data_IF_797012774028
#
_entry.id   IF_797012774028
#
_cell.length_a   1.000
_cell.length_b   1.000
_cell.length_c   1.000
_cell.angle_alpha   90.00
_cell.angle_beta   90.00
_cell.angle_gamma   90.00
#
_symmetry.space_group_name_H-M   'P 1'
#
loop_
_entity.id
_entity.type
_entity.pdbx_description
1 polymer ?
#
# COMPACT_ATOMS: atom_id res chain seq x y z
N UNK A 1 53.89 -56.00 -58.98
CA UNK A 1 52.94 -55.43 -59.40
C UNK A 1 51.62 -55.33 -59.55
N UNK A 2 51.42 -54.44 -59.46
CA UNK A 2 49.92 -54.27 -58.77
C UNK A 2 49.13 -53.98 -57.92
N UNK A 3 48.41 -53.42 -56.72
CA UNK A 3 48.04 -52.84 -54.95
C UNK A 3 47.00 -53.64 -54.87
N UNK A 4 46.83 -54.02 -53.81
CA UNK A 4 45.19 -54.56 -53.26
C UNK A 4 44.65 -53.71 -53.04
N UNK A 5 43.64 -53.28 -53.30
CA UNK A 5 42.65 -52.87 -52.86
C UNK A 5 41.90 -52.00 -51.55
N UNK A 6 42.30 -52.08 -50.38
CA UNK A 6 41.49 -52.06 -48.88
C UNK A 6 40.29 -51.33 -49.46
N UNK A 7 38.83 -51.95 -49.65
CA UNK A 7 37.34 -50.88 -49.46
C UNK A 7 37.78 -50.83 -47.79
N UNK A 8 38.15 -49.92 -47.10
CA UNK A 8 37.71 -49.13 -46.08
C UNK A 8 36.54 -48.63 -45.90
N UNK A 9 35.57 -49.35 -45.36
CA UNK A 9 34.56 -49.26 -44.51
C UNK A 9 33.81 -48.39 -43.30
N UNK A 10 34.08 -47.20 -43.61
CA UNK A 10 34.22 -45.97 -42.61
C UNK A 10 33.00 -46.12 -41.89
N UNK A 11 32.93 -46.80 -41.22
CA UNK A 11 31.64 -46.51 -40.15
C UNK A 11 31.58 -45.16 -39.64
N UNK A 12 30.83 -44.12 -40.09
CA UNK A 12 30.54 -43.24 -39.66
C UNK A 12 29.59 -43.29 -38.46
N UNK A 13 30.78 -43.23 -37.13
CA UNK A 13 30.07 -43.10 -35.87
C UNK A 13 29.75 -41.93 -35.46
N UNK A 14 28.00 -41.72 -35.84
CA UNK A 14 27.21 -40.22 -35.64
C UNK A 14 27.63 -40.25 -33.98
N UNK A 15 28.46 -39.53 -33.56
CA UNK A 15 28.33 -39.21 -32.08
C UNK A 15 27.24 -38.00 -31.86
N UNK A 16 26.53 -38.40 -30.81
CA UNK A 16 25.26 -37.56 -30.29
C UNK A 16 26.24 -36.39 -29.65
N UNK A 17 26.26 -35.22 -30.21
CA UNK A 17 26.86 -34.03 -29.56
C UNK A 17 25.58 -33.50 -28.96
N UNK A 18 25.31 -34.14 -27.52
CA UNK A 18 24.78 -32.93 -26.39
C UNK A 18 25.24 -31.43 -26.39
N UNK A 19 24.00 -30.57 -26.89
CA UNK A 19 24.21 -29.22 -26.71
C UNK A 19 24.68 -28.64 -25.60
N UNK A 20 24.31 -29.25 -24.28
CA UNK A 20 24.87 -28.66 -22.91
C UNK A 20 25.67 -29.73 -22.26
N UNK A 21 27.11 -29.01 -22.01
CA UNK A 21 27.35 -29.85 -21.36
C UNK A 21 27.66 -30.45 -19.75
N UNK A 22 28.28 -31.72 -19.81
CA UNK A 22 27.91 -32.09 -18.75
C UNK A 22 28.93 -31.79 -17.12
N UNK A 23 28.50 -30.64 -17.74
CA UNK A 23 28.93 -30.24 -16.13
C UNK A 23 28.17 -28.54 -16.09
N UNK A 24 26.91 -28.27 -16.72
CA UNK A 24 25.75 -28.22 -16.66
C UNK A 24 25.23 -28.63 -15.47
N UNK A 25 23.87 -27.86 -14.97
CA UNK A 25 22.71 -28.44 -13.88
C UNK A 25 21.12 -28.79 -14.73
N UNK A 26 21.64 -28.68 -16.04
CA UNK A 26 20.44 -29.01 -17.18
C UNK A 26 20.73 -30.81 -17.46
N UNK A 27 19.85 -31.24 -17.15
CA UNK A 27 19.60 -32.94 -17.42
C UNK A 27 19.46 -32.75 -18.71
N UNK A 28 19.85 -33.88 -19.52
CA UNK A 28 20.01 -34.43 -20.56
C UNK A 28 18.82 -35.66 -20.78
N UNK A 29 17.88 -35.54 -21.21
CA UNK A 29 16.95 -36.26 -21.09
C UNK A 29 16.97 -37.36 -22.91
N UNK A 30 16.64 -38.43 -22.34
CA UNK A 30 16.72 -39.18 -23.61
C UNK A 30 15.19 -40.45 -23.12
N UNK A 31 15.56 -41.20 -24.19
CA UNK A 31 13.96 -42.32 -24.18
C UNK A 31 13.94 -42.97 -23.13
N UNK A 32 14.92 -43.87 -22.65
CA UNK A 32 15.43 -44.54 -21.42
C UNK A 32 15.51 -43.76 -19.96
N UNK A 33 15.21 -42.52 -20.24
CA UNK A 33 15.50 -41.83 -18.56
C UNK A 33 14.24 -40.92 -18.74
N UNK A 34 13.42 -40.91 -19.70
CA UNK A 34 12.63 -39.87 -19.38
C UNK A 34 11.24 -40.16 -18.93
N UNK A 35 10.90 -41.54 -18.20
CA UNK A 35 9.95 -42.10 -17.19
C UNK A 35 10.19 -40.92 -16.37
N UNK A 36 11.54 -40.88 -15.93
CA UNK A 36 11.56 -39.97 -14.41
C UNK A 36 10.61 -38.90 -14.40
N UNK A 37 10.77 -38.18 -15.79
CA UNK A 37 9.74 -36.87 -15.52
C UNK A 37 8.39 -37.09 -15.32
N UNK A 38 7.74 -38.31 -15.55
CA UNK A 38 6.55 -38.43 -15.66
C UNK A 38 6.61 -38.99 -14.42
N UNK A 39 7.03 -40.06 -13.28
CA UNK A 39 7.13 -40.54 -12.24
C UNK A 39 7.43 -39.75 -11.14
N UNK A 40 8.30 -38.52 -11.67
CA UNK A 40 8.56 -37.38 -10.39
C UNK A 40 7.37 -36.70 -10.21
N UNK A 41 7.23 -36.62 -8.56
CA UNK A 41 6.42 -35.59 -7.86
C UNK A 41 7.21 -34.41 -8.30
N UNK A 42 8.41 -33.89 -8.79
CA UNK A 42 8.77 -32.56 -8.72
C UNK A 42 8.45 -32.03 -9.82
N UNK A 43 8.70 -30.76 -9.68
CA UNK A 43 7.81 -29.94 -11.13
C UNK A 43 9.15 -30.12 -12.15
N UNK A 44 9.01 -30.15 -13.48
CA UNK A 44 10.21 -30.51 -14.64
C UNK A 44 10.17 -29.36 -15.95
N UNK A 45 10.88 -28.62 -16.13
CA UNK A 45 11.26 -27.57 -17.34
C UNK A 45 11.40 -28.29 -18.21
N UNK A 46 11.60 -28.51 -19.54
CA UNK A 46 11.77 -29.47 -20.74
C UNK A 46 12.04 -28.71 -22.05
N UNK A 47 13.17 -28.51 -22.17
CA UNK A 47 13.58 -27.77 -23.78
C UNK A 47 13.40 -28.97 -24.86
N UNK A 48 13.02 -28.76 -26.03
CA UNK A 48 12.80 -29.52 -26.88
C UNK A 48 13.78 -29.29 -27.80
N UNK A 49 14.93 -29.55 -28.29
CA UNK A 49 15.71 -28.96 -29.10
C UNK A 49 16.19 -29.68 -30.44
N UNK A 50 17.23 -29.59 -31.28
CA UNK A 50 18.21 -30.08 -31.91
C UNK A 50 19.27 -29.10 -32.28
N UNK A 51 20.42 -30.11 -32.46
CA UNK A 51 21.48 -29.97 -32.27
C UNK A 51 22.16 -28.59 -33.73
N UNK A 52 21.56 -28.99 -34.32
CA UNK A 52 21.68 -28.25 -35.72
C UNK A 52 20.79 -27.02 -35.47
N UNK A 53 20.30 -26.28 -34.79
CA UNK A 53 19.30 -25.60 -34.42
C UNK A 53 19.75 -24.10 -33.88
N UNK A 54 20.06 -23.07 -34.61
CA UNK A 54 20.91 -21.84 -34.05
C UNK A 54 20.33 -20.91 -33.01
N UNK A 55 18.77 -21.41 -33.31
CA UNK A 55 17.95 -20.55 -31.70
C UNK A 55 18.20 -20.97 -30.53
N UNK A 56 18.40 -22.65 -30.88
CA UNK A 56 18.40 -23.61 -29.62
C UNK A 56 20.02 -23.09 -29.01
N UNK A 57 20.68 -23.02 -29.57
CA UNK A 57 22.31 -22.89 -29.49
C UNK A 57 22.19 -21.62 -28.55
N UNK A 58 21.45 -20.55 -29.04
CA UNK A 58 21.77 -19.11 -28.43
C UNK A 58 21.02 -19.18 -27.23
N UNK A 59 20.29 -20.46 -26.75
CA UNK A 59 18.92 -20.52 -25.60
C UNK A 59 19.76 -21.18 -24.68
N UNK A 60 20.71 -21.82 -25.09
CA UNK A 60 21.95 -22.57 -24.08
C UNK A 60 22.45 -22.46 -22.69
N UNK A 61 23.06 -20.57 -22.87
CA UNK A 61 23.89 -19.97 -21.65
C UNK A 61 22.71 -19.28 -20.78
N UNK A 62 21.72 -19.04 -21.70
CA UNK A 62 20.24 -18.45 -20.15
C UNK A 62 19.89 -19.76 -19.69
N UNK A 63 19.17 -20.75 -20.33
CA UNK A 63 18.86 -22.03 -19.84
C UNK A 63 20.14 -22.46 -19.08
N UNK A 64 21.22 -22.82 -19.53
CA UNK A 64 21.93 -23.07 -18.32
C UNK A 64 22.07 -22.19 -16.88
N UNK A 65 21.76 -20.83 -17.25
CA UNK A 65 21.87 -19.95 -15.62
C UNK A 65 20.23 -19.88 -14.99
N UNK A 66 19.33 -20.52 -15.99
CA UNK A 66 17.97 -20.91 -15.36
C UNK A 66 18.00 -22.17 -14.48
N UNK A 67 18.87 -23.53 -14.87
CA UNK A 67 18.80 -24.38 -14.65
C UNK A 67 19.82 -24.67 -13.21
N UNK A 68 20.79 -23.41 -12.87
CA UNK A 68 21.55 -23.16 -11.97
C UNK A 68 20.95 -22.41 -10.98
N UNK A 69 19.89 -21.45 -10.89
CA UNK A 69 19.15 -20.75 -10.26
C UNK A 69 17.67 -21.56 -9.52
N UNK A 70 17.41 -22.51 -10.85
CA UNK A 70 16.06 -23.22 -10.21
C UNK A 70 16.97 -24.78 -9.56
N UNK A 71 17.55 -24.87 -9.30
CA UNK A 71 18.43 -26.15 -8.49
C UNK A 71 17.93 -26.21 -7.47
N UNK A 72 17.52 -27.39 -6.62
CA UNK A 72 16.86 -27.86 -5.67
C UNK A 72 15.57 -27.54 -5.66
N UNK A 73 14.60 -26.76 -6.47
CA UNK A 73 13.53 -26.27 -6.53
C UNK A 73 12.66 -26.95 -8.39
N UNK A 74 13.34 -26.96 -9.07
CA UNK A 74 12.57 -27.48 -10.41
C UNK A 74 14.00 -28.54 -10.81
N UNK A 75 12.98 -29.17 -11.45
CA UNK A 75 14.15 -30.07 -12.60
C UNK A 75 14.25 -29.35 -14.08
N UNK A 76 15.29 -28.64 -14.36
CA UNK A 76 15.37 -28.76 -15.39
C UNK A 76 16.19 -29.32 -16.29
N UNK A 77 15.67 -29.82 -17.56
CA UNK A 77 16.03 -30.80 -18.40
C UNK A 77 15.79 -30.44 -20.10
N UNK A 78 16.66 -30.88 -20.87
CA UNK A 78 16.80 -30.77 -22.38
C UNK A 78 16.84 -32.41 -23.21
N UNK A 79 15.96 -32.13 -24.37
CA UNK A 79 16.23 -33.15 -25.35
C UNK A 79 16.14 -33.08 -26.29
N UNK A 80 17.23 -34.12 -27.15
CA UNK A 80 17.15 -34.00 -28.79
C UNK A 80 15.96 -34.37 -29.02
N UNK A 81 15.38 -33.54 -29.48
CA UNK A 81 13.95 -33.89 -30.27
C UNK A 81 14.56 -34.54 -31.56
N UNK A 82 15.20 -34.55 -32.70
CA UNK A 82 15.66 -34.14 -33.97
C UNK A 82 16.18 -35.91 -33.94
N UNK A 83 16.64 -36.24 -32.44
CA UNK A 83 17.19 -37.49 -31.93
C UNK A 83 15.57 -38.52 -32.18
N UNK A 84 14.91 -38.09 -31.46
CA UNK A 84 13.79 -38.48 -30.83
C UNK A 84 11.95 -38.09 -31.51
N UNK A 85 11.67 -38.22 -32.14
CA UNK A 85 10.86 -37.70 -32.79
C UNK A 85 9.36 -37.57 -32.48
N UNK A 86 9.14 -39.04 -32.25
CA UNK A 86 7.36 -39.93 -31.52
C UNK A 86 7.49 -39.05 -30.63
N UNK A 87 8.64 -39.01 -29.59
CA UNK A 87 8.50 -38.09 -28.04
C UNK A 87 8.03 -36.85 -28.67
N UNK A 88 8.77 -35.84 -29.39
CA UNK A 88 8.39 -34.60 -29.57
C UNK A 88 7.25 -34.57 -30.13
N UNK A 89 6.91 -35.15 -31.00
CA UNK A 89 4.92 -35.34 -31.60
C UNK A 89 3.95 -35.50 -30.69
N UNK A 90 4.40 -36.59 -29.43
CA UNK A 90 3.24 -36.41 -27.99
C UNK A 90 3.00 -35.26 -27.82
N UNK A 91 3.55 -34.43 -27.80
CA UNK A 91 3.91 -33.02 -26.68
C UNK A 91 3.29 -32.18 -27.84
N UNK A 92 3.44 -32.16 -28.99
CA UNK A 92 2.82 -30.82 -30.18
C UNK A 92 3.90 -30.56 -30.25
N UNK A 93 5.39 -31.34 -30.29
CA UNK A 93 6.16 -30.15 -30.74
C UNK A 93 6.62 -29.71 -32.54
N UNK A 94 6.40 -28.27 -32.69
CA UNK A 94 6.21 -28.34 -34.54
C UNK A 94 8.05 -27.40 -35.00
N UNK A 95 8.20 -27.18 -33.38
CA UNK A 95 10.23 -26.61 -34.39
C UNK A 95 10.34 -26.30 -33.03
N UNK A 96 11.69 -25.82 -33.22
CA UNK A 96 13.13 -26.03 -31.87
C UNK A 96 13.01 -24.52 -31.93
N UNK A 97 13.60 -23.95 -30.86
CA UNK A 97 13.59 -24.64 -29.44
C UNK A 97 12.48 -24.74 -28.99
N UNK A 98 11.26 -25.65 -28.42
CA UNK A 98 9.97 -25.64 -27.64
C UNK A 98 10.78 -25.93 -26.11
N UNK A 99 10.16 -25.03 -25.49
CA UNK A 99 10.23 -25.41 -23.81
C UNK A 99 8.22 -25.47 -23.52
N UNK A 100 8.76 -26.69 -22.74
CA UNK A 100 7.63 -27.11 -21.73
C UNK A 100 7.21 -26.92 -20.38
N UNK A 101 6.76 -26.69 -19.58
CA UNK A 101 6.47 -26.98 -18.27
C UNK A 101 5.79 -27.74 -18.26
N UNK A 102 6.17 -28.99 -16.80
CA UNK A 102 5.52 -30.25 -16.32
C UNK A 102 5.12 -29.87 -15.11
N UNK A 103 4.29 -29.26 -14.79
CA UNK A 103 3.46 -29.33 -13.15
C UNK A 103 2.21 -30.53 -13.06
N UNK A 104 1.35 -29.94 -13.72
CA UNK A 104 0.69 -31.64 -13.90
C UNK A 104 1.35 -32.35 -15.01
N UNK A 105 1.97 -33.60 -14.93
CA UNK A 105 2.50 -34.52 -15.96
C UNK A 105 1.51 -34.92 -17.18
N UNK A 106 0.12 -34.85 -17.13
CA UNK A 106 -0.65 -35.27 -18.13
C UNK A 106 -0.92 -33.89 -18.92
N UNK A 107 -0.88 -32.97 -18.53
CA UNK A 107 -1.06 -31.64 -18.90
C UNK A 107 0.03 -30.63 -19.16
N UNK A 108 1.13 -30.75 -19.39
CA UNK A 108 1.87 -29.69 -19.73
C UNK A 108 2.00 -28.58 -20.19
N UNK A 109 2.50 -27.56 -19.98
CA UNK A 109 2.16 -25.80 -20.83
C UNK A 109 3.29 -25.42 -21.45
N UNK A 110 2.87 -24.65 -22.42
CA UNK A 110 3.76 -24.13 -23.36
C UNK A 110 4.43 -22.89 -22.72
N UNK A 111 5.77 -22.92 -22.62
CA UNK A 111 6.54 -21.77 -22.26
C UNK A 111 6.30 -20.41 -23.43
N UNK A 112 5.36 -19.43 -22.57
CA UNK A 112 5.63 -17.86 -24.01
C UNK A 112 6.13 -16.88 -23.07
N UNK A 113 7.17 -17.51 -22.37
CA UNK A 113 7.74 -16.36 -21.28
C UNK A 113 9.37 -15.45 -22.78
N UNK A 114 9.74 -14.63 -22.14
CA UNK A 114 10.97 -14.05 -22.42
C UNK A 114 11.82 -15.49 -22.89
N UNK A 115 12.79 -16.34 -23.84
CA UNK A 115 13.73 -16.83 -23.49
C UNK A 115 15.07 -16.24 -22.69
N UNK A 116 15.21 -15.59 -21.63
CA UNK A 116 15.95 -15.38 -20.80
C UNK A 116 16.15 -16.17 -19.38
N UNK A 117 17.32 -15.89 -19.00
CA UNK A 117 17.42 -16.84 -17.50
C UNK A 117 16.36 -16.17 -16.62
N UNK A 118 15.37 -14.89 -16.26
CA UNK A 118 14.89 -14.32 -15.77
C UNK A 118 13.40 -14.77 -16.20
N UNK A 119 13.12 -14.68 -17.57
CA UNK A 119 11.86 -14.77 -18.10
C UNK A 119 11.53 -16.66 -17.82
N UNK A 120 12.78 -17.63 -18.24
CA UNK A 120 12.20 -18.86 -17.57
C UNK A 120 12.08 -19.32 -16.50
N UNK A 121 12.68 -18.90 -15.53
CA UNK A 121 12.32 -18.94 -13.94
C UNK A 121 10.99 -18.41 -13.34
N UNK A 122 10.92 -16.69 -14.10
CA UNK A 122 9.79 -16.38 -13.65
C UNK A 122 8.36 -17.65 -14.01
N UNK A 123 8.18 -17.37 -15.00
CA UNK A 123 7.07 -18.03 -15.86
C UNK A 123 7.00 -19.42 -15.24
N UNK A 124 8.38 -20.46 -14.80
CA UNK A 124 7.96 -21.38 -13.82
C UNK A 124 7.50 -21.09 -12.59
N UNK A 125 7.88 -20.31 -12.02
CA UNK A 125 7.67 -19.87 -10.60
C UNK A 125 6.15 -19.43 -10.81
N UNK A 126 5.42 -18.78 -11.95
CA UNK A 126 3.82 -18.32 -11.80
C UNK A 126 3.16 -19.93 -12.62
N UNK A 127 3.75 -20.73 -12.80
CA UNK A 127 2.92 -22.30 -13.22
C UNK A 127 3.22 -23.16 -12.24
N UNK A 128 3.95 -22.33 -11.03
CA UNK A 128 3.76 -23.31 -10.08
C UNK A 128 2.91 -22.94 -9.33
N UNK A 129 2.32 -21.74 -8.99
CA UNK A 129 2.08 -20.74 -7.75
C UNK A 129 0.52 -21.32 -8.47
N UNK A 130 0.03 -21.15 -10.13
CA UNK A 130 -1.03 -21.53 -10.40
C UNK A 130 -1.95 -22.70 -10.79
N UNK A 131 -0.60 -23.84 -10.56
CA UNK A 131 -0.85 -25.24 -10.14
C UNK A 131 -1.54 -25.03 -8.44
N UNK A 132 -0.61 -24.38 -7.62
CA UNK A 132 -0.85 -24.63 -6.17
C UNK A 132 -1.83 -23.95 -6.11
N UNK A 133 -2.62 -22.48 -6.56
CA UNK A 133 -3.42 -22.04 -6.76
C UNK A 133 -4.79 -22.76 -6.82
N UNK A 134 -4.97 -23.74 -7.90
CA UNK A 134 -6.00 -24.49 -8.56
C UNK A 134 -6.08 -25.42 -8.04
N UNK A 135 -5.15 -26.48 -7.23
CA UNK A 135 -5.62 -27.63 -6.47
C UNK A 135 -5.88 -27.30 -4.66
N UNK A 136 -6.25 -25.94 -4.50
CA UNK A 136 -6.32 -25.63 -3.68
C UNK A 136 -7.68 -24.44 -3.20
N UNK A 137 -8.90 -24.96 -4.28
CA UNK A 137 -9.79 -24.82 -4.20
C UNK A 137 -10.62 -24.82 -2.48
N UNK A 138 -11.07 -23.62 -2.42
CA UNK A 138 -11.47 -23.60 -0.91
C UNK A 138 -10.97 -23.25 0.49
N UNK A 139 -9.43 -22.44 0.44
CA UNK A 139 -9.32 -21.98 1.85
C UNK A 139 -8.14 -20.73 1.13
N UNK A 140 -8.71 -19.35 1.81
CA UNK A 140 -7.65 -18.68 1.58
C UNK A 140 -7.06 -17.80 2.84
N UNK A 141 -5.97 -18.83 1.86
CA UNK A 141 -4.89 -18.49 3.04
C UNK A 141 -3.80 -17.56 2.63
N UNK A 142 -3.42 -17.00 3.39
CA UNK A 142 -2.49 -15.45 4.05
C UNK A 142 -1.50 -15.57 3.07
N UNK A 143 -1.09 -14.35 1.91
CA UNK A 143 -0.08 -13.76 1.61
C UNK A 143 0.66 -13.66 2.68
N UNK A 144 2.04 -14.24 3.43
CA UNK A 144 2.69 -13.97 3.54
C UNK A 144 4.32 -13.85 2.85
N UNK A 145 4.89 -12.77 2.61
CA UNK A 145 6.13 -12.20 2.21
C UNK A 145 7.04 -13.02 2.28
N UNK A 146 8.03 -13.27 1.64
CA UNK A 146 9.71 -13.54 1.28
C UNK A 146 9.82 -13.07 0.38
N UNK A 147 9.92 -12.15 0.00
CA UNK A 147 11.25 -11.33 -0.23
C UNK A 147 12.43 -11.99 -1.18
N UNK A 148 12.55 -11.05 -2.05
CA UNK A 148 13.49 -10.62 -2.53
C UNK A 148 13.69 -9.94 -3.75
N UNK A 149 13.93 -8.32 -3.24
CA UNK A 149 14.33 -6.87 -4.02
C UNK A 149 15.05 -7.45 -5.44
N UNK A 150 14.09 -7.23 -7.05
CA UNK A 150 14.78 -6.64 -7.51
C UNK A 150 14.16 -5.21 -7.82
N UNK A 151 15.30 -4.15 -7.28
CA UNK A 151 15.24 -2.71 -7.99
C UNK A 151 14.18 -2.24 -8.81
N UNK A 152 12.84 -1.55 -8.39
CA UNK A 152 12.15 -0.49 -9.17
C UNK A 152 11.41 -0.96 -9.85
N UNK A 153 9.79 -1.80 -9.50
CA UNK A 153 8.97 -2.52 -9.72
C UNK A 153 8.05 -2.85 -8.87
N UNK A 154 8.19 -2.75 -7.41
CA UNK A 154 7.00 -4.01 -6.30
C UNK A 154 5.84 -2.84 -6.00
N UNK A 155 6.15 -1.21 -5.61
CA UNK A 155 5.14 -0.28 -5.40
C UNK A 155 4.12 0.23 -6.49
N UNK A 156 4.35 -0.18 -7.34
CA UNK A 156 3.51 -0.08 -8.39
C UNK A 156 1.96 -1.46 -8.18
N UNK A 157 0.71 -0.65 -7.81
CA UNK A 157 -0.01 -1.78 -8.08
C UNK A 157 -0.76 -2.16 -8.89
N UNK A 158 -1.10 -3.31 -9.34
CA UNK A 158 -1.85 -4.01 -10.76
C UNK A 158 -3.33 -4.03 -10.49
N UNK A 159 -3.48 -3.02 -11.19
CA UNK A 159 -5.31 -2.91 -11.05
C UNK A 159 -5.69 -3.94 -12.26
N UNK A 160 -6.89 -4.42 -12.32
CA UNK A 160 -7.70 -5.16 -12.48
C UNK A 160 -8.74 -4.87 -12.56
N UNK A 161 -10.17 -5.30 -13.31
CA UNK A 161 -11.46 -4.88 -13.52
C UNK A 161 -12.07 -5.41 -12.10
N UNK A 162 -11.55 -6.21 -11.29
CA UNK A 162 -11.95 -7.25 -10.20
C UNK A 162 -11.68 -6.43 -8.63
N UNK A 163 -10.66 -5.44 -9.05
CA UNK A 163 -9.97 -4.75 -7.54
C UNK A 163 -9.85 -3.33 -7.87
N UNK A 164 -10.24 -3.01 -9.22
CA UNK A 164 -10.16 -1.71 -9.19
C UNK A 164 -10.95 -0.49 -8.21
N UNK A 165 -11.97 -1.24 -8.54
CA UNK A 165 -13.61 -0.55 -7.43
C UNK A 165 -12.89 -0.48 -5.91
N UNK A 166 -12.31 -1.63 -5.30
CA UNK A 166 -12.25 -1.64 -4.09
C UNK A 166 -10.57 -1.33 -3.68
N UNK A 167 -10.03 -1.23 -4.29
CA UNK A 167 -9.00 -0.69 -4.14
C UNK A 167 -8.37 1.12 -4.51
N UNK A 168 -9.15 1.65 -5.85
CA UNK A 168 -8.86 2.96 -6.23
C UNK A 168 -10.40 3.79 -5.74
N UNK A 169 -11.60 3.32 -6.56
CA UNK A 169 -12.74 3.84 -6.14
C UNK A 169 -13.10 3.26 -4.41
N UNK A 170 -13.56 4.55 -3.23
CA UNK A 170 -13.97 4.54 -2.25
C UNK A 170 -13.27 4.43 -1.28
N UNK A 171 -11.73 4.63 -1.86
CA UNK A 171 -10.06 4.56 -1.50
C UNK A 171 -10.40 5.92 -0.72
N UNK A 172 -9.61 6.04 0.75
CA UNK A 172 -9.17 7.39 1.61
C UNK A 172 -7.67 7.15 1.50
N UNK A 173 -7.09 6.78 0.19
CA UNK A 173 -5.70 6.72 -0.36
C UNK A 173 -6.25 7.67 -1.66
N UNK A 174 -5.13 8.62 -1.90
CA UNK A 174 -5.18 9.08 -3.49
C UNK A 174 -4.54 8.25 -4.49
N UNK A 175 -4.91 8.13 -5.19
CA UNK A 175 -4.35 7.23 -6.64
C UNK A 175 -3.70 7.92 -7.91
N UNK A 176 -2.63 7.70 -8.52
CA UNK A 176 -2.81 7.71 -9.60
C UNK A 176 -2.40 6.04 -10.48
N UNK A 177 -3.33 5.97 -11.65
CA UNK A 177 -3.63 5.57 -12.32
C UNK A 177 -2.87 5.32 -13.64
N UNK A 178 -2.23 4.49 -14.45
CA UNK A 178 -1.94 4.53 -15.63
C UNK A 178 -2.68 3.09 -16.11
N UNK A 179 -3.14 3.95 -17.00
CA UNK A 179 -3.72 3.14 -18.09
C UNK A 179 -3.00 2.55 -19.53
N UNK A 180 -2.55 1.27 -19.49
CA UNK A 180 -1.81 1.24 -20.07
C UNK A 180 -2.01 0.12 -21.56
N UNK A 181 -0.75 -0.52 -22.55
CA UNK A 181 -1.19 -1.43 -23.31
C UNK A 181 0.40 -2.01 -23.51
N UNK A 182 0.29 -3.13 -23.48
CA UNK A 182 1.96 -3.99 -23.17
C UNK A 182 3.03 -4.14 -24.20
N UNK A 183 2.10 -3.84 -25.68
CA UNK A 183 2.64 -3.57 -26.72
C UNK A 183 2.94 -2.11 -27.09
N UNK A 184 2.99 -0.61 -26.18
CA UNK A 184 3.42 0.66 -26.54
C UNK A 184 4.29 1.10 -25.97
N UNK A 185 5.22 1.20 -26.84
CA UNK A 185 6.58 1.99 -26.81
C UNK A 185 6.38 3.42 -26.03
N UNK A 186 5.61 4.00 -25.91
CA UNK A 186 5.17 5.03 -24.95
C UNK A 186 5.34 4.61 -23.69
N UNK A 187 4.44 3.27 -23.10
CA UNK A 187 3.73 2.75 -22.34
C UNK A 187 5.18 2.00 -21.40
N UNK A 188 6.02 1.61 -22.52
CA UNK A 188 7.11 1.02 -22.20
C UNK A 188 8.18 1.51 -21.58
N UNK A 189 8.76 3.22 -22.06
CA UNK A 189 9.11 3.83 -21.51
C UNK A 189 9.31 4.78 -20.66
N UNK A 190 7.69 5.02 -20.11
CA UNK A 190 7.69 5.69 -18.85
C UNK A 190 7.38 4.39 -17.87
N UNK A 191 7.14 3.27 -17.65
CA UNK A 191 7.31 2.08 -16.87
C UNK A 191 8.44 2.01 -15.67
N UNK A 192 9.63 2.40 -16.16
CA UNK A 192 10.49 2.79 -15.29
C UNK A 192 10.40 3.92 -14.50
N UNK A 193 10.02 5.22 -15.15
CA UNK A 193 10.15 6.59 -14.28
C UNK A 193 8.41 6.34 -13.25
N UNK A 194 7.28 5.65 -13.75
CA UNK A 194 6.38 5.15 -13.05
C UNK A 194 6.45 4.45 -11.81
N UNK A 195 7.35 3.14 -11.78
CA UNK A 195 8.03 2.27 -10.68
C UNK A 195 8.59 3.11 -9.98
N UNK A 196 9.78 4.07 -10.23
CA UNK A 196 10.74 5.31 -9.47
C UNK A 196 9.73 5.81 -8.65
N UNK A 197 9.35 6.52 -9.28
CA UNK A 197 8.05 7.47 -8.44
C UNK A 197 7.03 6.74 -7.92
N UNK A 198 6.66 5.40 -7.74
CA UNK A 198 5.44 5.10 -6.86
C UNK A 198 6.72 4.45 -6.09
N UNK A 199 7.85 4.10 -5.70
CA UNK A 199 8.49 3.96 -4.81
C UNK A 199 8.96 5.14 -3.95
N UNK A 200 8.68 6.53 -4.28
CA UNK A 200 9.50 7.50 -3.64
C UNK A 200 7.78 8.05 -3.05
N UNK A 201 6.98 7.54 -3.64
CA UNK A 201 5.59 8.01 -3.26
C UNK A 201 4.93 7.64 -2.05
N UNK A 202 5.47 6.22 -1.80
CA UNK A 202 5.06 5.32 -1.12
C UNK A 202 4.10 5.84 0.25
N UNK A 203 3.20 5.69 1.02
CA UNK A 203 2.41 5.94 1.77
C UNK A 203 1.82 7.56 1.65
N UNK A 204 1.66 8.12 0.88
CA UNK A 204 1.73 9.16 0.32
C UNK A 204 0.44 9.59 -0.60
N UNK A 205 0.73 8.67 -1.98
CA UNK A 205 -0.10 8.63 -3.34
C UNK A 205 0.57 7.42 -3.53
N UNK A 206 -0.29 6.68 -4.13
CA UNK A 206 -0.28 5.18 -4.47
C UNK A 206 -0.63 5.03 -5.81
N UNK A 207 0.53 4.53 -6.40
CA UNK A 207 0.84 4.44 -8.35
C UNK A 207 -0.09 2.87 -8.17
N UNK A 208 -1.06 2.83 -9.35
CA UNK A 208 -1.63 2.01 -9.75
C UNK A 208 -1.19 1.82 -11.92
N UNK A 209 -1.34 0.65 -11.94
CA UNK A 209 -1.27 0.52 -13.76
C UNK A 209 -2.34 -0.64 -13.60
N UNK A 210 -2.70 -0.37 -14.85
CA UNK A 210 -3.91 -1.19 -15.64
C UNK A 210 -3.96 -1.66 -17.19
N UNK A 211 -3.58 -2.93 -17.35
CA UNK A 211 -3.42 -3.21 -18.77
C UNK A 211 -5.00 -3.16 -19.48
N UNK A 212 -5.01 -1.62 -20.45
CA UNK A 212 -6.41 -1.49 -20.78
C UNK A 212 -6.98 -2.72 -22.24
N UNK A 213 -5.92 -3.66 -22.33
CA UNK A 213 -5.78 -4.07 -23.68
C UNK A 213 -6.76 -5.72 -23.47
N UNK A 214 -6.21 -5.44 -22.02
CA UNK A 214 -7.34 -6.49 -21.44
C UNK A 214 -8.35 -7.00 -20.38
N UNK A 215 -8.23 -5.37 -19.47
CA UNK A 215 -9.15 -4.34 -19.04
C UNK A 215 -10.59 -3.60 -19.21
N UNK A 216 -10.99 -3.78 -20.54
CA UNK A 216 -11.47 -3.10 -21.63
C UNK A 216 -12.96 -2.40 -20.83
N UNK A 217 -13.74 -3.05 -19.54
CA UNK A 217 -14.37 -2.42 -18.79
C UNK A 217 -14.23 -1.03 -17.78
N UNK A 218 -13.16 -1.44 -17.21
CA UNK A 218 -12.39 -0.03 -16.27
C UNK A 218 -11.99 1.12 -17.68
N UNK A 219 -11.44 0.63 -18.80
CA UNK A 219 -10.86 1.43 -20.29
C UNK A 219 -12.34 2.12 -20.14
N UNK A 220 -12.91 1.80 -20.82
CA UNK A 220 -14.57 2.27 -21.06
C UNK A 220 -15.23 2.89 -20.42
N UNK A 221 -15.13 2.77 -19.58
CA UNK A 221 -15.84 3.37 -17.99
C UNK A 221 -15.03 4.93 -17.92
N UNK A 222 -13.53 5.33 -17.95
CA UNK A 222 -12.81 5.58 -17.57
C UNK A 222 -12.39 6.97 -18.90
N UNK A 223 -13.38 5.87 -20.45
CA UNK A 223 -13.08 6.79 -21.81
C UNK A 223 -11.76 7.09 -22.04
N UNK A 224 -11.34 6.02 -22.00
CA UNK A 224 -9.37 5.64 -22.14
C UNK A 224 -8.98 5.78 -23.97
N UNK A 225 -8.75 6.32 -24.67
CA UNK A 225 -8.70 6.84 -25.78
C UNK A 225 -7.01 6.58 -26.64
N UNK A 226 -6.41 5.88 -25.67
CA UNK A 226 -5.11 6.18 -26.02
C UNK A 226 -4.08 5.75 -25.04
N UNK A 227 -2.68 5.24 -25.27
CA UNK A 227 -1.74 4.97 -25.08
C UNK A 227 -0.65 5.47 -24.32
N UNK A 228 0.24 5.65 -22.94
CA UNK A 228 -0.48 5.63 -21.82
C UNK A 228 -1.08 6.80 -21.54
N UNK A 229 -2.31 6.49 -21.07
CA UNK A 229 -3.04 8.11 -20.43
C UNK A 229 -2.94 7.28 -18.44
N UNK A 230 -3.20 8.58 -18.12
CA UNK A 230 -2.98 8.32 -16.78
C UNK A 230 -3.91 9.05 -15.91
N UNK A 231 -5.14 9.00 -15.44
CA UNK A 231 -5.56 9.46 -14.25
C UNK A 231 -5.56 9.56 -13.06
N UNK A 232 -6.35 10.39 -12.45
CA UNK A 232 -5.23 10.89 -11.00
C UNK A 232 -7.03 11.08 -9.91
N UNK A 233 -7.22 10.20 -8.85
CA UNK A 233 -8.04 10.18 -8.17
C UNK A 233 -7.68 10.58 -6.89
N UNK A 234 -8.70 11.99 -6.15
CA UNK A 234 -8.56 12.11 -5.02
C UNK A 234 -9.19 10.96 -4.10
N UNK A 235 -9.08 11.62 -2.91
CA UNK A 235 -9.26 10.44 -1.38
C UNK A 235 -10.83 11.17 -1.90
N UNK A 236 -11.60 9.65 -1.41
CA UNK A 236 -12.77 9.72 -1.53
C UNK A 236 -13.62 9.60 -3.34
N UNK A 237 -12.94 9.31 -3.98
CA UNK A 237 -13.11 8.97 -5.61
C UNK A 237 -14.29 8.14 -5.22
N UNK A 238 -15.81 8.48 -5.58
CA UNK A 238 -16.32 7.47 -5.52
C UNK A 238 -16.84 6.44 -7.35
N UNK A 239 -16.80 7.61 -8.20
CA UNK A 239 -17.21 7.55 -9.79
C UNK A 239 -16.08 7.76 -10.42
N UNK A 240 -16.17 7.30 -11.45
CA UNK A 240 -15.38 8.05 -12.84
C UNK A 240 -15.50 9.34 -13.17
N UNK A 241 -16.50 10.31 -12.37
CA UNK A 241 -16.16 11.77 -12.66
C UNK A 241 -15.41 12.55 -11.91
N UNK A 242 -15.02 11.82 -10.56
CA UNK A 242 -14.40 12.28 -9.78
C UNK A 242 -12.47 12.16 -10.18
N UNK A 243 -12.74 11.27 -11.38
CA UNK A 243 -11.37 10.91 -11.82
C UNK A 243 -11.01 12.36 -12.90
N UNK A 244 -9.47 13.11 -11.87
CA UNK A 244 -8.93 13.89 -13.11
C UNK A 244 -8.06 13.35 -14.35
N UNK A 245 -7.87 14.21 -14.97
CA UNK A 245 -6.55 13.67 -15.96
C UNK A 245 -5.38 14.34 -15.30
N UNK A 246 -3.89 13.76 -15.56
CA UNK A 246 -3.10 13.52 -15.18
C UNK A 246 -2.24 14.53 -16.35
N UNK A 247 -1.65 15.91 -15.81
CA UNK A 247 -1.09 16.93 -16.99
C UNK A 247 0.21 17.13 -16.69
N UNK A 248 0.94 16.18 -15.85
CA UNK A 248 2.42 16.53 -15.78
C UNK A 248 3.27 15.66 -16.60
N UNK A 249 4.74 15.79 -16.53
CA UNK A 249 5.67 15.62 -17.03
C UNK A 249 5.91 13.90 -17.06
N UNK A 250 6.49 13.21 -17.98
CA UNK A 250 6.30 11.40 -17.65
C UNK A 250 8.10 11.21 -17.44
N UNK A 251 8.72 12.20 -16.88
CA UNK A 251 9.43 11.64 -15.81
C UNK A 251 9.25 11.12 -14.40
N UNK A 252 10.18 10.23 -13.31
CA UNK A 252 9.89 10.01 -12.36
C UNK A 252 10.07 11.32 -11.37
N UNK A 253 10.74 12.47 -11.42
CA UNK A 253 10.90 13.77 -10.97
C UNK A 253 9.54 14.51 -10.96
N UNK A 254 8.74 14.81 -12.49
CA UNK A 254 7.78 14.99 -12.56
C UNK A 254 6.27 14.69 -12.01
N UNK A 255 6.78 13.19 -12.05
CA UNK A 255 4.88 12.45 -11.23
C UNK A 255 5.14 13.18 -9.82
N UNK A 256 6.25 12.72 -8.87
CA UNK A 256 6.22 12.92 -7.73
C UNK A 256 6.19 14.38 -7.54
N UNK A 257 6.87 15.14 -8.15
CA UNK A 257 6.34 16.82 -7.64
C UNK A 257 5.07 16.93 -8.11
N UNK A 258 4.21 16.66 -8.96
CA UNK A 258 3.04 16.69 -9.64
C UNK A 258 1.92 15.91 -8.37
N UNK A 259 2.30 14.74 -8.07
CA UNK A 259 1.54 13.91 -6.96
C UNK A 259 1.66 14.22 -5.99
N UNK A 260 3.28 14.73 -5.02
CA UNK A 260 3.03 15.40 -3.82
C UNK A 260 2.36 16.89 -4.06
N UNK A 261 2.29 17.41 -5.13
CA UNK A 261 1.33 19.06 -4.88
C UNK A 261 0.01 18.35 -4.51
N UNK A 262 -0.64 17.58 -5.61
CA UNK A 262 -1.87 17.42 -5.43
C UNK A 262 -2.24 16.46 -4.20
N UNK A 263 -1.28 15.78 -3.10
CA UNK A 263 -1.51 15.10 -2.31
C UNK A 263 -1.69 16.22 -0.97
N UNK A 264 -0.67 17.51 -1.05
CA UNK A 264 -0.89 18.53 -0.42
C UNK A 264 -2.21 19.49 -0.68
N UNK A 265 -2.89 19.11 -1.71
CA UNK A 265 -4.52 19.81 -1.98
C UNK A 265 -5.56 18.47 -1.25
N UNK A 266 -5.00 17.66 -1.16
CA UNK A 266 -6.12 16.49 -1.20
C UNK A 266 -5.48 15.78 0.78
N UNK A 267 -4.84 16.30 0.91
CA UNK A 267 -4.74 16.00 2.52
C UNK A 267 -6.03 15.87 2.93
N UNK A 268 -6.52 14.93 3.61
CA UNK A 268 -8.11 14.62 4.42
C UNK A 268 -7.85 15.90 5.29
N UNK A 269 -9.19 16.41 5.91
CA UNK A 269 -9.24 17.05 7.20
C UNK A 269 -9.07 16.55 8.64
N UNK A 270 -8.07 17.13 10.02
CA UNK A 270 -8.21 16.46 11.02
C UNK A 270 -9.39 16.37 11.50
N UNK A 271 -8.95 15.11 12.42
CA UNK A 271 -10.15 14.45 13.44
C UNK A 271 -9.91 15.43 14.40
N UNK A 272 -11.26 15.70 14.79
CA UNK A 272 -11.05 16.26 16.35
C UNK A 272 -11.51 15.72 17.69
N UNK A 273 -10.04 15.45 18.45
CA UNK A 273 -10.46 13.98 19.16
C UNK A 273 -10.84 14.68 20.39
N UNK A 274 -11.91 14.01 21.02
CA UNK A 274 -12.08 14.33 22.64
C UNK A 274 -10.81 13.67 23.82
N UNK A 275 -10.59 14.73 24.27
CA UNK A 275 -8.98 13.63 25.16
C UNK A 275 -10.03 13.39 26.40
N UNK A 276 -10.40 11.82 26.53
CA UNK A 276 -10.76 11.00 27.27
C UNK A 276 -9.93 10.16 27.87
N UNK A 277 -8.20 9.72 27.35
CA UNK A 277 -7.54 9.29 28.27
C UNK A 277 -6.00 9.59 27.32
N UNK A 278 -5.26 8.85 28.28
CA UNK A 278 -3.96 9.36 27.85
C UNK A 278 -3.61 8.88 26.18
N UNK A 279 -4.23 7.93 25.51
CA UNK A 279 -3.72 7.07 24.51
C UNK A 279 -4.59 8.27 23.61
N UNK A 280 -5.99 9.03 23.70
CA UNK A 280 -6.88 9.95 22.79
C UNK A 280 -5.72 11.13 22.95
N UNK A 281 -5.08 11.41 23.86
CA UNK A 281 -4.16 12.48 23.95
C UNK A 281 -2.75 12.68 22.74
N UNK A 282 -2.16 11.10 23.08
CA UNK A 282 -1.06 11.24 22.59
C UNK A 282 -1.30 11.00 21.24
N UNK A 283 -2.44 10.53 20.51
CA UNK A 283 -3.02 10.76 19.36
C UNK A 283 -2.90 11.87 18.76
N UNK A 284 -3.54 12.54 19.16
CA UNK A 284 -3.65 14.17 18.85
C UNK A 284 -2.44 15.31 18.96
N UNK A 285 -1.84 14.63 20.38
CA UNK A 285 -0.24 15.68 20.92
C UNK A 285 1.08 15.11 20.67
N UNK A 286 1.00 14.12 20.82
CA UNK A 286 2.57 13.53 20.71
C UNK A 286 3.02 13.03 19.41
N UNK A 287 2.46 12.57 18.63
CA UNK A 287 2.55 12.24 17.24
C UNK A 287 2.58 13.13 16.09
N UNK A 288 2.35 14.61 16.47
CA UNK A 288 1.71 15.88 16.01
C UNK A 288 2.60 16.76 16.16
N UNK A 289 3.68 17.65 15.17
CA UNK A 289 4.57 18.77 15.74
C UNK A 289 3.96 19.89 16.39
N UNK A 290 3.22 19.80 16.48
CA UNK A 290 1.83 21.03 16.91
C UNK A 290 0.45 20.30 16.90
N UNK A 291 -0.25 20.57 18.15
CA UNK A 291 -1.43 20.55 18.64
C UNK A 291 -2.35 21.56 18.99
N UNK A 292 -3.73 21.63 18.46
CA UNK A 292 -4.32 22.64 18.74
C UNK A 292 -5.55 21.99 20.15
N UNK A 293 -5.26 22.14 21.12
CA UNK A 293 -6.16 21.99 22.41
C UNK A 293 -7.09 22.89 23.31
N UNK A 294 -8.64 22.69 22.79
CA UNK A 294 -9.35 23.19 23.23
C UNK A 294 -10.36 23.03 23.84
N UNK A 295 -10.48 23.72 25.53
CA UNK A 295 -11.39 23.45 26.23
C UNK A 295 -12.92 24.14 26.36
N UNK A 296 -14.10 23.25 25.71
CA UNK A 296 -15.61 23.92 25.90
C UNK A 296 -16.01 23.94 27.02
N UNK A 297 -16.51 24.91 26.84
CA UNK A 297 -17.94 24.61 28.05
C UNK A 297 -18.59 23.61 28.59
N UNK A 298 -18.89 22.96 29.99
CA UNK A 298 -19.29 22.48 30.29
C UNK A 298 -21.21 21.97 30.05
N UNK A 299 -21.17 21.04 29.53
CA UNK A 299 -22.55 20.54 28.53
C UNK A 299 -23.67 21.58 29.35
N UNK A 300 -23.40 21.49 30.88
CA UNK A 300 -25.09 22.13 31.22
C UNK A 300 -25.27 23.39 30.96
N UNK A 301 -23.85 24.57 30.22
CA UNK A 301 -23.75 25.98 29.84
C UNK A 301 -23.56 25.99 29.00
N UNK A 302 -23.53 25.09 27.83
CA UNK A 302 -23.82 24.97 26.51
C UNK A 302 -25.06 24.37 26.08
N UNK A 303 -24.81 23.22 26.17
CA UNK A 303 -25.95 22.37 25.83
C UNK A 303 -25.30 21.24 24.61
N UNK A 304 -25.74 20.70 23.64
CA UNK A 304 -24.95 20.02 22.53
C UNK A 304 -25.16 21.07 21.52
N UNK A 305 -26.19 21.77 21.29
CA UNK A 305 -26.24 22.43 19.95
C UNK A 305 -25.03 23.48 20.10
N UNK A 306 -24.81 24.34 21.07
CA UNK A 306 -23.60 25.07 21.13
C UNK A 306 -22.15 24.39 21.43
N UNK A 307 -22.38 23.14 21.78
CA UNK A 307 -20.86 22.39 21.96
C UNK A 307 -20.94 21.75 20.21
N UNK A 308 -21.68 21.83 19.87
CA UNK A 308 -21.45 21.33 18.15
C UNK A 308 -21.10 22.43 17.38
N UNK A 309 -21.72 24.01 17.60
CA UNK A 309 -21.04 25.05 16.85
C UNK A 309 -20.02 25.19 17.17
N UNK A 310 -19.27 25.02 18.44
CA UNK A 310 -17.62 24.90 18.58
C UNK A 310 -16.65 24.21 17.85
N UNK A 311 -17.23 22.88 17.88
CA UNK A 311 -16.78 21.53 16.99
C UNK A 311 -16.39 21.87 15.35
N UNK A 312 -17.93 22.42 14.80
CA UNK A 312 -17.90 22.83 13.79
C UNK A 312 -16.84 24.04 13.05
N UNK A 313 -16.61 24.79 14.51
CA UNK A 313 -15.93 26.30 14.42
C UNK A 313 -14.16 25.11 14.33
N UNK A 314 -14.04 24.52 14.71
CA UNK A 314 -12.68 23.16 14.95
C UNK A 314 -12.24 22.63 13.81
N UNK A 315 -13.62 22.03 12.95
CA UNK A 315 -13.65 21.17 11.89
C UNK A 315 -13.68 22.18 10.85
N UNK A 316 -14.08 23.27 10.98
CA UNK A 316 -13.57 24.24 9.07
C UNK A 316 -12.29 24.89 9.33
N UNK A 317 -11.65 25.23 11.06
CA UNK A 317 -10.29 25.71 10.65
C UNK A 317 -9.00 24.42 10.66
N UNK A 318 -9.70 23.27 11.01
CA UNK A 318 -9.10 21.87 10.85
C UNK A 318 -8.74 22.07 9.69
N UNK A 319 -9.60 21.76 8.48
CA UNK A 319 -9.53 21.45 7.01
C UNK A 319 -8.97 23.24 6.52
N UNK A 320 -9.24 24.00 6.71
CA UNK A 320 -8.17 25.08 6.45
C UNK A 320 -6.56 24.89 7.01
N UNK A 321 -6.18 24.30 8.01
CA UNK A 321 -5.29 24.16 8.00
C UNK A 321 -4.92 22.63 8.09
N UNK A 322 -5.45 22.00 7.66
CA UNK A 322 -4.74 20.29 7.02
C UNK A 322 -3.24 19.88 6.98
N UNK A 323 -3.10 21.16 5.81
CA UNK A 323 -1.39 21.06 4.88
C UNK A 323 -0.40 20.77 6.29
N UNK A 324 -0.92 21.39 7.94
CA UNK A 324 0.16 21.46 8.60
C UNK A 324 0.30 20.78 9.63
N UNK A 325 -0.54 19.44 9.48
CA UNK A 325 -0.39 18.26 10.13
C UNK A 325 -0.75 18.49 11.71
N UNK A 326 -1.73 19.10 11.87
CA UNK A 326 -1.48 19.90 13.55
C UNK A 326 -3.02 18.29 13.69
N UNK A 327 -2.57 17.96 15.34
CA UNK A 327 -3.08 17.30 16.02
C UNK A 327 -4.29 18.18 16.79
N UNK A 328 -5.92 17.51 16.44
CA UNK A 328 -6.99 18.76 17.35
C UNK A 328 -7.72 17.71 18.19
N UNK A 329 -7.90 18.58 19.71
CA UNK A 329 -7.96 17.81 20.56
C UNK A 329 -8.79 18.94 21.30
N UNK A 330 -10.11 18.16 21.89
CA UNK A 330 -10.63 18.81 22.77
C UNK A 330 -11.44 18.24 24.53
N UNK A 331 -11.41 19.06 24.68
CA UNK A 331 -12.35 18.62 26.30
C UNK A 331 -13.19 19.83 27.06
N UNK A 332 -14.14 18.67 27.71
CA UNK A 332 -14.98 19.65 28.06
C UNK A 332 -14.51 20.07 29.81
N UNK A 333 -14.59 21.62 30.08
CA UNK A 333 -14.18 22.15 31.16
C UNK A 333 -14.26 21.45 32.30
N UNK A 334 -13.28 21.50 32.85
CA UNK A 334 -12.70 20.44 34.04
C UNK A 334 -12.89 19.11 34.16
N UNK A 335 -13.26 18.33 33.46
CA UNK A 335 -13.16 17.20 33.16
C UNK A 335 -11.34 17.00 33.08
N UNK A 336 -10.44 17.43 32.58
CA UNK A 336 -8.94 17.85 32.67
C UNK A 336 -8.19 18.61 33.40
N UNK A 337 -8.73 19.01 35.05
CA UNK A 337 -7.97 19.83 35.60
C UNK A 337 -6.56 20.26 35.87
N UNK A 338 -5.60 19.50 35.79
CA UNK A 338 -4.63 19.55 35.31
C UNK A 338 -3.70 19.89 34.72
N UNK A 339 -4.37 19.39 33.54
CA UNK A 339 -3.80 19.91 31.81
C UNK A 339 -4.39 21.32 31.51
N UNK A 340 -5.67 21.38 31.97
CA UNK A 340 -5.86 23.53 32.05
C UNK A 340 -4.92 23.88 32.89
N UNK A 341 -5.12 23.52 34.04
CA UNK A 341 -3.79 24.47 34.87
C UNK A 341 -2.71 24.57 34.24
N UNK A 342 -1.48 23.26 33.75
CA UNK A 342 -0.63 22.73 32.70
C UNK A 342 -0.68 24.25 31.76
N UNK A 343 -1.52 24.40 31.11
CA UNK A 343 -1.32 25.30 29.81
C UNK A 343 -2.07 26.64 29.80
N UNK A 344 -2.45 27.04 31.85
CA UNK A 344 -3.16 27.94 31.91
C UNK A 344 -4.19 28.37 31.12
N UNK A 345 -4.74 27.47 30.70
CA UNK A 345 -6.57 27.68 30.09
C UNK A 345 -7.21 27.53 31.42
N UNK A 346 -8.53 28.19 30.64
CA UNK A 346 -9.89 28.23 31.98
C UNK A 346 -9.69 29.38 33.07
N UNK A 347 -8.29 30.04 33.09
CA UNK A 347 -8.53 31.39 34.29
C UNK A 347 -9.17 32.65 33.33
N UNK A 348 -9.83 32.85 31.92
CA UNK A 348 -10.89 33.93 31.56
C UNK A 348 -11.70 33.25 31.19
N UNK A 349 -12.05 31.90 31.52
CA UNK A 349 -13.27 31.35 31.48
C UNK A 349 -13.24 30.24 30.01
N UNK A 350 -14.43 29.44 29.75
CA UNK A 350 -14.47 29.24 28.55
C UNK A 350 -15.92 29.69 27.34
N UNK A 351 -15.31 28.83 26.32
CA UNK A 351 -13.96 28.22 25.44
C UNK A 351 -12.88 28.78 25.44
N UNK A 352 -11.82 28.61 25.48
CA UNK A 352 -10.29 28.58 25.30
C UNK A 352 -9.45 27.50 24.78
N UNK A 353 -8.46 27.86 24.49
CA UNK A 353 -7.51 27.59 23.06
C UNK A 353 -6.61 27.37 23.45
N UNK A 354 -5.20 26.74 23.48
CA UNK A 354 -3.92 26.91 24.00
C UNK A 354 -3.32 26.18 22.33
N UNK A 355 -2.18 25.97 21.46
CA UNK A 355 -1.14 24.89 21.00
C UNK A 355 -0.06 24.55 21.83
N UNK A 356 -0.20 23.32 21.91
CA UNK A 356 1.37 22.91 22.59
C UNK A 356 2.32 22.68 21.45
N UNK A 357 3.18 22.37 22.02
CA UNK A 357 4.34 21.86 21.52
C UNK A 357 5.16 20.92 22.47
N UNK A 358 4.66 19.55 22.22
CA UNK A 358 5.34 18.61 23.11
C UNK A 358 6.53 18.46 23.15
N UNK A 359 7.24 18.23 22.07
CA UNK A 359 8.47 18.00 22.29
C UNK A 359 9.62 19.35 22.52
N UNK A 360 9.01 20.48 22.38
CA UNK A 360 9.52 21.86 22.92
C UNK A 360 9.16 21.90 24.29
N UNK A 361 8.16 21.31 24.76
CA UNK A 361 7.61 21.56 26.44
C UNK A 361 7.22 23.35 26.31
N UNK A 362 6.59 23.55 25.25
CA UNK A 362 6.19 24.85 25.00
C UNK A 362 4.83 25.45 24.69
N UNK A 363 4.04 25.79 24.98
CA UNK A 363 2.40 26.02 24.35
C UNK A 363 2.10 27.91 24.25
N UNK A 364 1.70 27.99 23.68
CA UNK A 364 0.51 29.71 22.80
C UNK A 364 -0.79 29.49 23.43
N UNK A 365 -1.01 30.58 24.31
CA UNK A 365 -2.45 30.92 24.58
C UNK A 365 -3.38 31.50 23.34
N UNK A 366 -4.68 31.31 22.63
CA UNK A 366 -5.17 31.98 22.45
C UNK A 366 -5.94 32.99 23.03
N UNK A 367 -5.50 34.36 23.49
CA UNK A 367 -5.79 35.83 23.50
C UNK A 367 -6.99 36.48 23.00
N UNK A 368 -7.15 36.49 21.81
CA UNK A 368 -8.61 36.78 21.11
C UNK A 368 -9.60 35.83 21.36
N UNK A 369 -10.80 36.45 20.60
CA UNK A 369 -12.22 35.67 20.44
C UNK A 369 -11.96 34.57 19.72
N UNK A 370 -12.85 33.19 20.71
CA UNK A 370 -13.19 32.15 20.26
C UNK A 370 -13.69 32.08 19.14
N UNK A 371 -13.64 32.33 18.18
CA UNK A 371 -14.03 32.49 16.84
C UNK A 371 -13.11 32.06 15.41
N UNK A 372 -14.44 31.76 14.14
CA UNK A 372 -13.34 31.54 13.02
C UNK A 372 -12.34 32.47 13.02
N UNK A 373 -12.23 33.60 12.47
CA UNK A 373 -11.20 34.68 12.28
C UNK A 373 -10.45 34.97 13.67
N UNK A 374 -11.11 34.69 14.79
CA UNK A 374 -10.03 34.58 16.25
C UNK A 374 -8.75 33.38 16.22
N UNK A 375 -9.04 32.68 16.01
CA UNK A 375 -8.60 31.50 16.24
C UNK A 375 -7.94 31.15 14.51
N UNK A 376 -8.49 31.32 13.64
CA UNK A 376 -7.86 31.65 12.20
C UNK A 376 -6.24 32.48 12.32
N UNK A 377 -6.56 33.64 12.91
CA UNK A 377 -5.53 34.40 12.88
C UNK A 377 -4.40 34.50 14.21
N UNK A 378 -4.46 33.58 15.26
CA UNK A 378 -4.09 33.18 15.74
C UNK A 378 -2.84 32.18 15.70
N UNK A 379 -3.46 31.10 14.84
CA UNK A 379 -3.16 29.56 13.96
C UNK A 379 -2.17 30.20 13.01
N UNK A 380 -2.72 31.33 12.10
CA UNK A 380 -2.00 31.89 11.14
C UNK A 380 -0.42 32.45 11.56
N UNK A 381 -0.44 32.85 12.98
CA UNK A 381 0.50 33.59 13.49
C UNK A 381 1.75 32.73 13.83
N UNK A 382 1.43 31.78 14.65
CA UNK A 382 2.21 30.41 15.22
C UNK A 382 2.67 30.09 13.59
N UNK A 383 2.21 29.60 12.88
CA UNK A 383 2.36 28.98 11.33
C UNK A 383 3.52 29.94 11.16
N UNK A 384 3.78 31.53 11.11
CA UNK A 384 4.91 32.05 10.56
C UNK A 384 5.83 32.19 11.54
N UNK A 385 5.85 31.40 13.02
CA UNK A 385 6.97 31.65 14.11
C UNK A 385 6.62 33.33 14.84
N UNK A 386 5.65 33.62 14.25
CA UNK A 386 4.93 35.00 15.17
C UNK A 386 4.16 34.48 16.29
N UNK A 387 4.11 35.00 17.58
CA UNK A 387 3.84 35.11 18.97
C UNK A 387 4.59 34.58 20.08
N UNK A 388 3.56 34.93 21.35
CA UNK A 388 4.56 34.74 22.70
C UNK A 388 4.32 32.96 22.52
N UNK A 389 5.67 32.68 23.65
CA UNK A 389 5.06 30.92 23.62
C UNK A 389 5.65 30.59 25.03
N UNK A 390 5.00 30.44 26.53
CA UNK A 390 5.11 29.86 27.27
C UNK A 390 6.18 28.28 27.77
N UNK A 391 6.68 28.46 28.30
CA UNK A 391 7.02 27.13 29.05
C UNK A 391 6.42 26.80 29.30
N UNK A 392 6.18 25.55 29.63
CA UNK A 392 4.80 24.22 29.93
C UNK A 392 5.64 24.23 31.83
N UNK A 393 4.89 24.55 32.84
CA UNK A 393 5.19 24.69 33.80
C UNK A 393 6.11 22.73 34.29
N UNK A 394 7.20 23.01 35.02
CA UNK A 394 7.89 21.46 35.56
C UNK A 394 8.04 20.89 34.50
N UNK A 395 8.13 21.22 33.13
CA UNK A 395 8.86 20.79 31.82
C UNK A 395 8.48 18.85 32.28
N UNK A 396 6.69 18.90 32.27
CA UNK A 396 6.26 17.61 32.29
C UNK A 396 4.92 18.04 32.13
N UNK A 397 4.48 17.19 31.32
CA UNK A 397 2.77 17.03 31.21
C UNK A 397 2.01 16.36 31.95
N UNK A 398 1.11 16.63 32.44
CA UNK A 398 -0.15 16.14 33.40
C UNK A 398 -0.35 14.36 32.91
N UNK A 399 -0.63 14.08 33.71
CA UNK A 399 -1.43 12.33 33.48
C UNK A 399 -2.74 12.85 33.09
N UNK A 400 -3.27 12.36 31.93
CA UNK A 400 -4.70 12.42 31.40
C UNK A 400 -5.26 11.78 32.61
N UNK A 401 -6.49 12.57 32.66
CA UNK A 401 -7.75 11.74 33.74
C UNK A 401 -8.34 10.68 32.52
N UNK A 402 -8.99 9.29 32.98
CA UNK A 402 -9.74 9.07 32.31
C UNK A 402 -11.41 9.64 32.48
N UNK A 403 -11.77 9.54 31.50
CA UNK A 403 -13.15 10.11 31.64
C UNK A 403 -14.50 9.45 30.23
N UNK A 404 -15.40 9.04 30.88
CA UNK A 404 -16.55 8.70 29.91
C UNK A 404 -16.35 10.12 28.62
N UNK A 405 -16.30 9.38 27.01
CA UNK A 405 -16.48 10.24 26.13
C UNK A 405 -18.11 10.99 26.18
N UNK A 406 -18.26 11.94 25.38
CA UNK A 406 -19.47 12.12 25.08
C UNK A 406 -20.36 12.06 24.46
N UNK A 407 -21.70 11.51 24.93
CA UNK A 407 -22.50 10.63 23.98
C UNK A 407 -23.86 11.44 22.94
N UNK A 408 -23.08 12.90 22.98
CA UNK A 408 -23.64 13.64 21.79
C UNK A 408 -24.92 14.10 22.02
N UNK A 409 -25.25 14.37 23.48
CA UNK A 409 -26.79 14.69 24.38
C UNK A 409 -26.20 15.97 24.98
N UNK A 410 -27.66 16.54 25.28
CA UNK A 410 -27.58 17.70 26.05
C UNK A 410 -27.49 17.14 27.46
N UNK A 411 -27.01 17.87 28.57
CA UNK A 411 -26.82 17.91 30.05
C UNK A 411 -27.88 17.74 30.88
N UNK A 412 -28.03 16.36 31.71
CA UNK A 412 -29.01 16.51 32.65
C UNK A 412 -28.42 16.45 33.63
N UNK A 413 -29.35 17.84 34.58
CA UNK A 413 -29.00 17.92 35.72
C UNK A 413 -29.05 16.59 36.77
N UNK A 414 -28.41 16.62 37.15
CA UNK A 414 -28.34 15.03 38.60
C UNK A 414 -29.83 15.05 39.09
N UNK A 415 -30.82 14.31 39.45
CA UNK A 415 -32.12 14.49 39.88
C UNK A 415 -31.35 14.88 41.27
N UNK A 416 -32.30 15.99 41.75
CA UNK A 416 -32.30 16.18 42.96
C UNK A 416 -32.27 14.93 44.05
N UNK A 417 -31.70 14.10 44.26
CA UNK A 417 -32.14 13.36 45.62
C UNK A 417 -32.93 13.91 46.18
N UNK A 418 -33.95 13.78 47.06
CA UNK A 418 -34.74 14.63 47.83
C UNK A 418 -34.09 14.51 49.07
N UNK A 419 -33.59 15.38 49.73
CA UNK A 419 -32.67 15.62 50.86
C UNK A 419 -33.72 15.41 52.14
N UNK A 420 -33.76 13.96 52.33
CA UNK A 420 -34.54 13.71 53.27
C UNK A 420 -34.27 14.56 54.48
N UNK A 421 -35.24 15.37 54.82
CA UNK A 421 -34.79 16.35 55.83
C UNK A 421 -36.13 16.22 56.99
N UNK A 422 -36.25 14.83 56.94
CA UNK A 422 -36.93 13.96 58.18
C UNK A 422 -36.53 14.13 59.31
N UNK A 423 -34.84 13.71 59.22
CA UNK A 423 -33.86 13.51 59.82
C UNK A 423 -33.01 14.77 60.18
N UNK A 424 -33.52 16.23 60.31
CA UNK A 424 -33.39 17.24 60.94
C UNK A 424 -34.16 17.49 61.91
N UNK A 425 -33.68 17.24 63.63
CA UNK A 425 -34.44 17.66 64.29
C UNK A 425 -34.04 18.79 64.50
N UNK A 426 -35.33 19.85 64.67
CA UNK A 426 -34.90 21.64 64.80
C UNK A 426 -35.54 21.64 66.73
N UNK A 427 -35.19 20.61 67.26
CA UNK A 427 -36.05 21.07 69.18
C UNK A 427 -34.81 21.17 69.75
N UNK A 428 -33.56 21.44 69.38
CA UNK A 428 -32.31 22.08 70.09
C UNK A 428 -32.07 23.38 70.07
N UNK A 429 -32.71 24.22 69.57
CA UNK A 429 -32.77 26.04 69.87
C UNK A 429 -33.29 25.77 71.43
N UNK A 430 -32.22 26.14 72.49
CA UNK A 430 -32.96 26.59 73.71
C UNK A 430 -34.17 27.81 73.76
N UNK A 431 -35.07 28.22 74.33
CA UNK A 431 -35.90 28.76 74.34
C UNK A 431 -35.49 30.17 74.80
N UNK A 432 -34.29 30.17 75.63
CA UNK A 432 -34.22 31.59 76.47
C UNK A 432 -33.45 32.57 76.01
N UNK A 433 -33.46 32.48 74.44
CA UNK A 433 -33.17 34.22 73.91
C UNK A 433 -34.05 34.17 72.48
N UNK A 434 -35.14 34.84 73.00
CA UNK A 434 -36.27 35.53 71.81
C UNK A 434 -36.90 36.35 72.59
#
# INVERSE_FOLDING_TARGET
MTPLWCVLLVALANSATAIYPSNSDVIELTDDNFNQVLQSVEIWVVEFYAPWCGHCQRLVPEYSKAAKALKGIVKVAAIDADKYPSFAGRYGVQGFPTVKIFVDKNKPQDFNGDRTAVGITDEVIKAIKNSISANLQGVPYGSSKSSKKSSSGDDVVELTDSNFDKLVLNSDDIWLVEFFAPWCGHCKNLAPHWAAAASELKGKVKLGALDATVHSSKAQEFNIRGYPTIKFFPSGTSSSSGAEEYTGGRTSSDIVSWAMQKHQENVPPPDIIEIVNEDTFKAGCSEHALCVVSVLPHILDCQASCRNEYLNTLRSLGDKFKQKLWGWLWAEAGKQPELESTLEIGGFGYPALAVLNVKKMKYSILRGSFSEDGIKEFLRDLSYGRGTTAPVKGAALPEIQATEPWDGKDGELPTADDIDLSDVDLDDIPKEEL
#
